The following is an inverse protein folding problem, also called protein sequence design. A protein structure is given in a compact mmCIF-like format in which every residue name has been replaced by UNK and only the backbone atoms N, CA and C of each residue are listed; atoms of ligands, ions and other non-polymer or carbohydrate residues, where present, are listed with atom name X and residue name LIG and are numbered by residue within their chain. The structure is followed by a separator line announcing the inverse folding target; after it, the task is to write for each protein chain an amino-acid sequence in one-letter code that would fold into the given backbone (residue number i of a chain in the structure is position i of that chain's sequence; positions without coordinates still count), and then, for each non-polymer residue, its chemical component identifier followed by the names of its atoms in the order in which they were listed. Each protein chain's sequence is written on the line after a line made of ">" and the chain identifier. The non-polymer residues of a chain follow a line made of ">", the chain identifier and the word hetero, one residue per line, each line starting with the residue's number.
data_IF_498701784914
#
_entry.id   IF_498701784914
#
_cell.length_a   1.000
_cell.length_b   1.000
_cell.length_c   1.000
_cell.angle_alpha   90.00
_cell.angle_beta   90.00
_cell.angle_gamma   90.00
#
_symmetry.space_group_name_H-M   'P 1'
#
loop_
_entity.id
_entity.type
_entity.pdbx_description
1 polymer ?
#
# COMPACT_ATOMS: atom_id res chain seq x y z
N UNK A 1 -25.77 -4.49 13.61
CA UNK A 1 -25.91 -5.53 14.49
C UNK A 1 -24.84 -6.68 14.14
N UNK A 2 -23.68 -7.35 14.87
CA UNK A 2 -23.09 -8.60 14.65
C UNK A 2 -23.53 -9.81 15.38
N UNK A 3 -24.28 -9.46 16.42
CA UNK A 3 -24.82 -10.54 17.48
C UNK A 3 -25.77 -9.90 18.07
N UNK A 4 -26.55 -10.86 19.11
CA UNK A 4 -27.58 -10.63 19.73
C UNK A 4 -29.00 -10.62 19.53
N UNK A 5 -30.12 -10.85 19.93
CA UNK A 5 -30.14 -10.94 22.12
C UNK A 5 -29.10 -11.52 22.86
N UNK A 6 -28.39 -11.35 23.81
CA UNK A 6 -28.25 -12.12 24.97
C UNK A 6 -28.71 -12.10 26.42
N UNK A 7 -28.69 -13.07 26.79
CA UNK A 7 -29.45 -12.86 28.26
C UNK A 7 -28.44 -13.30 29.58
N UNK A 8 -28.37 -12.91 30.54
CA UNK A 8 -27.40 -13.09 31.53
C UNK A 8 -27.06 -14.17 31.86
N UNK A 9 -27.74 -15.09 32.00
CA UNK A 9 -27.52 -16.40 32.20
C UNK A 9 -26.36 -17.16 30.93
N UNK A 10 -26.67 -16.43 29.74
CA UNK A 10 -25.60 -17.18 28.15
C UNK A 10 -23.89 -16.73 29.13
N UNK A 11 -23.86 -15.86 29.69
CA UNK A 11 -22.28 -15.46 30.36
C UNK A 11 -22.01 -15.83 31.08
N UNK A 12 -22.52 -17.47 31.96
CA UNK A 12 -21.50 -18.03 32.91
C UNK A 12 -20.86 -19.28 32.20
N UNK A 13 -20.81 -19.08 31.04
CA UNK A 13 -19.41 -19.65 29.87
C UNK A 13 -18.59 -18.71 29.42
N UNK A 14 -17.62 -18.51 29.72
CA UNK A 14 -17.02 -16.77 29.16
C UNK A 14 -17.21 -16.89 28.08
N UNK A 15 -17.62 -17.84 27.24
CA UNK A 15 -17.88 -17.43 25.60
C UNK A 15 -19.13 -19.20 25.49
N UNK A 16 -20.27 -18.09 25.00
CA UNK A 16 -21.36 -18.83 25.11
C UNK A 16 -21.39 -19.66 23.51
N UNK A 17 -21.93 -21.20 23.65
CA UNK A 17 -21.81 -22.34 22.60
C UNK A 17 -22.23 -21.79 21.67
N UNK A 18 -23.61 -20.85 21.51
CA UNK A 18 -24.28 -19.71 20.35
C UNK A 18 -23.92 -18.30 20.30
N UNK A 19 -23.26 -18.32 19.72
CA UNK A 19 -23.03 -17.09 19.53
C UNK A 19 -24.01 -16.00 18.88
N UNK A 20 -24.99 -15.99 18.49
CA UNK A 20 -26.16 -15.39 18.27
C UNK A 20 -25.91 -14.80 16.95
N UNK A 21 -24.56 -15.05 15.86
CA UNK A 21 -24.37 -14.37 15.11
C UNK A 21 -25.44 -14.08 13.91
N UNK A 22 -25.46 -12.65 13.16
CA UNK A 22 -26.77 -12.63 12.82
C UNK A 22 -26.11 -13.50 11.15
N UNK A 23 -27.07 -13.79 10.66
CA UNK A 23 -27.30 -14.65 9.60
C UNK A 23 -26.63 -13.16 7.94
N UNK A 24 -27.10 -12.19 8.39
CA UNK A 24 -26.92 -11.07 7.37
C UNK A 24 -25.17 -10.85 7.83
N UNK A 25 -25.04 -10.74 9.29
CA UNK A 25 -23.55 -10.63 9.31
C UNK A 25 -22.35 -11.59 9.01
N UNK A 26 -23.08 -12.83 8.90
CA UNK A 26 -22.17 -13.88 8.10
C UNK A 26 -22.04 -14.04 6.95
N UNK A 27 -23.05 -13.39 6.39
CA UNK A 27 -23.37 -13.45 4.69
C UNK A 27 -22.08 -12.31 4.49
N UNK A 28 -22.31 -11.05 5.29
CA UNK A 28 -21.42 -9.90 4.89
C UNK A 28 -19.73 -10.56 4.95
N UNK A 29 -18.94 -11.90 5.67
CA UNK A 29 -18.14 -12.06 5.76
C UNK A 29 -17.47 -12.53 4.33
N UNK A 30 -18.25 -13.29 3.98
CA UNK A 30 -17.79 -14.02 2.49
C UNK A 30 -18.46 -12.73 1.33
N UNK A 31 -19.17 -11.82 1.43
CA UNK A 31 -18.60 -10.62 0.31
C UNK A 31 -17.63 -9.99 0.11
N UNK A 32 -16.94 -10.47 -1.47
CA UNK A 32 -15.64 -9.80 -1.67
C UNK A 32 -15.44 -8.55 -1.48
N UNK A 33 -14.44 -8.37 -0.65
CA UNK A 33 -14.25 -6.96 0.08
C UNK A 33 -13.59 -5.92 -1.33
N UNK A 34 -13.72 -4.67 -1.73
CA UNK A 34 -13.18 -4.12 -2.39
C UNK A 34 -11.20 -3.94 -2.52
N UNK A 35 -10.13 -3.50 -2.74
CA UNK A 35 -9.06 -3.88 -2.88
C UNK A 35 -8.85 -2.06 -2.20
N UNK A 36 -7.59 -2.54 -0.67
CA UNK A 36 -7.51 -1.04 -0.33
C UNK A 36 -6.70 -0.06 -1.22
N UNK A 37 -6.85 0.43 -1.34
CA UNK A 37 -5.93 1.87 -2.74
C UNK A 37 -5.36 3.05 -1.33
N UNK A 38 -4.32 2.98 -1.17
CA UNK A 38 -3.49 4.02 -0.66
C UNK A 38 -3.16 5.32 -1.37
N UNK A 39 -2.97 6.43 -0.96
CA UNK A 39 -2.88 7.83 -1.26
C UNK A 39 -2.05 8.71 -0.55
N UNK A 40 -1.56 9.85 -0.89
CA UNK A 40 -0.83 10.86 -0.23
C UNK A 40 -0.06 10.65 0.99
N UNK A 41 -0.09 10.98 1.87
CA UNK A 41 0.18 11.20 3.10
C UNK A 41 0.69 9.74 3.72
N UNK A 42 -0.32 8.95 3.69
CA UNK A 42 -0.18 7.39 4.23
C UNK A 42 0.74 6.81 3.10
N UNK A 43 1.12 6.59 1.87
CA UNK A 43 2.35 6.68 1.28
C UNK A 43 3.47 6.16 2.20
N UNK A 44 3.86 7.18 2.91
CA UNK A 44 4.93 7.08 3.72
C UNK A 44 5.24 6.42 4.54
N UNK A 45 3.87 5.16 5.15
CA UNK A 45 4.17 4.43 6.03
C UNK A 45 4.27 3.13 5.64
N UNK A 46 4.01 2.90 3.98
CA UNK A 46 3.68 1.95 3.79
C UNK A 46 4.61 1.34 2.66
N UNK A 47 4.82 -0.19 3.26
CA UNK A 47 5.69 -1.21 1.59
C UNK A 47 5.44 -2.18 1.96
N UNK A 48 5.68 -3.05 0.72
CA UNK A 48 5.36 -4.55 0.57
C UNK A 48 6.78 -5.10 0.29
N UNK A 49 6.92 -6.35 1.56
CA UNK A 49 8.01 -7.40 1.30
C UNK A 49 8.41 -8.02 -0.29
N UNK A 50 8.97 -7.67 -1.03
CA UNK A 50 9.98 -8.18 -2.19
C UNK A 50 10.36 -8.85 -2.43
N UNK A 51 10.55 -10.47 -2.09
CA UNK A 51 11.47 -11.15 -2.14
C UNK A 51 11.23 -12.61 -1.49
N UNK A 52 12.14 -13.90 -1.88
CA UNK A 52 11.92 -14.91 -1.29
C UNK A 52 11.96 -15.35 -0.35
N UNK A 53 12.01 -16.44 0.11
CA UNK A 53 12.27 -16.72 1.50
C UNK A 53 14.10 -17.47 1.81
N UNK A 54 14.27 -16.43 2.41
CA UNK A 54 15.69 -16.31 2.55
C UNK A 54 16.69 -15.85 1.33
N UNK A 55 16.31 -14.82 0.59
CA UNK A 55 17.25 -14.67 -0.19
C UNK A 55 17.43 -12.82 0.33
N UNK A 56 16.78 -12.62 1.25
CA UNK A 56 16.71 -11.25 1.81
C UNK A 56 15.63 -10.47 1.14
N UNK A 57 14.75 -9.28 1.90
CA UNK A 57 14.09 -8.67 1.75
C UNK A 57 14.23 -7.43 0.85
N UNK A 58 13.18 -6.79 0.07
CA UNK A 58 13.51 -5.02 -0.22
C UNK A 58 12.05 -5.38 -0.48
N UNK A 59 11.73 -4.03 -0.21
CA UNK A 59 10.34 -3.30 0.07
C UNK A 59 10.21 -2.45 -0.95
N UNK A 60 9.25 -2.77 -1.42
CA UNK A 60 8.10 -1.81 -2.35
C UNK A 60 7.39 -0.69 -1.64
N UNK A 61 8.25 0.88 -1.52
CA UNK A 61 7.07 1.70 -1.02
C UNK A 61 5.74 2.08 -1.93
N UNK A 62 4.85 2.48 -0.58
CA UNK A 62 3.67 3.03 -1.63
C UNK A 62 4.29 4.45 -2.42
N UNK A 63 5.22 4.79 -2.42
CA UNK A 63 5.81 6.01 -3.12
C UNK A 63 6.24 5.87 -4.82
N UNK A 64 6.35 4.57 -4.83
CA UNK A 64 7.16 3.69 -5.50
C UNK A 64 8.61 3.47 -5.85
N UNK A 65 9.07 3.84 -4.98
CA UNK A 65 10.64 3.65 -5.15
C UNK A 65 10.81 2.32 -4.00
N UNK A 66 11.94 1.76 -3.73
CA UNK A 66 12.63 0.50 -3.24
C UNK A 66 13.15 1.20 -2.20
N UNK A 67 12.97 0.55 -1.13
CA UNK A 67 12.76 0.91 0.19
C UNK A 67 13.28 -0.60 0.65
N UNK A 68 13.86 -0.26 2.46
CA UNK A 68 14.73 -1.49 3.04
C UNK A 68 15.02 -2.33 3.31
N UNK A 69 16.39 -2.26 2.52
CA UNK A 69 17.19 -3.17 2.36
C UNK A 69 17.44 -4.00 3.18
N UNK A 70 16.76 -5.30 3.50
CA UNK A 70 17.19 -6.43 4.13
C UNK A 70 18.40 -7.10 3.75
N UNK A 71 18.47 -7.14 2.17
CA UNK A 71 19.73 -7.31 1.67
C UNK A 71 21.28 -7.43 2.62
N UNK A 72 20.98 -6.14 3.36
CA UNK A 72 22.34 -5.88 3.90
C UNK A 72 22.69 -6.58 5.00
N UNK A 73 21.66 -7.89 5.88
CA UNK A 73 21.70 -8.18 6.82
C UNK A 73 22.03 -7.03 8.19
N UNK A 74 21.47 -6.27 8.11
CA UNK A 74 21.56 -5.50 9.27
C UNK A 74 20.17 -5.60 10.65
N UNK A 75 20.52 -5.86 11.40
CA UNK A 75 19.52 -6.68 12.37
C UNK A 75 18.67 -5.13 12.49
N UNK A 76 17.16 -5.10 11.65
CA UNK A 76 16.77 -3.66 12.45
C UNK A 76 15.56 -4.33 13.53
N UNK A 77 15.74 -3.85 14.64
CA UNK A 77 14.85 -4.45 15.68
C UNK A 77 13.18 -3.91 15.93
N UNK A 78 12.66 -4.50 15.00
CA UNK A 78 10.91 -4.10 15.28
C UNK A 78 10.76 -4.86 16.30
N UNK A 79 11.06 -3.87 17.40
CA UNK A 79 10.53 -3.67 18.81
C UNK A 79 8.46 -3.04 18.94
N UNK A 80 7.93 -3.28 20.09
CA UNK A 80 6.83 -3.15 20.43
C UNK A 80 6.83 -1.59 20.44
N UNK A 81 7.81 -0.93 20.62
CA UNK A 81 7.96 0.94 20.10
C UNK A 81 7.65 1.57 18.78
N UNK A 82 7.54 0.07 17.58
CA UNK A 82 7.21 0.58 16.28
C UNK A 82 5.66 0.92 15.91
N UNK A 83 4.90 0.24 17.10
CA UNK A 83 3.64 0.38 16.79
C UNK A 83 3.03 1.96 17.38
N UNK A 84 4.04 2.68 17.87
CA UNK A 84 3.46 4.11 18.37
C UNK A 84 4.23 4.51 17.85
N UNK A 85 5.50 4.47 16.67
CA UNK A 85 6.07 5.72 16.15
C UNK A 85 6.39 5.19 14.69
N UNK A 86 6.09 4.38 14.02
CA UNK A 86 5.63 4.25 12.60
C UNK A 86 7.45 4.44 11.47
N UNK A 87 8.47 4.02 11.78
CA UNK A 87 9.48 3.98 10.80
C UNK A 87 8.71 5.09 9.48
N UNK A 88 9.65 6.32 9.38
CA UNK A 88 9.75 6.60 8.12
C UNK A 88 10.36 5.58 6.95
N UNK A 89 9.65 6.08 5.65
CA UNK A 89 10.53 5.12 4.81
C UNK A 89 12.05 6.13 4.20
N UNK A 90 13.17 5.21 4.74
CA UNK A 90 14.65 5.59 4.32
C UNK A 90 14.86 5.14 3.50
N UNK A 91 15.36 4.77 2.54
CA UNK A 91 16.10 4.40 1.17
C UNK A 91 17.39 4.66 0.88
N UNK A 92 18.40 3.72 1.91
CA UNK A 92 20.40 4.01 1.88
C UNK A 92 20.62 4.22 0.36
N UNK A 93 19.75 3.78 -0.62
CA UNK A 93 20.52 3.93 -1.94
C UNK A 93 19.24 4.08 -2.84
N UNK A 94 19.71 5.71 -3.33
CA UNK A 94 19.10 6.03 -5.06
C UNK A 94 18.98 4.96 -6.07
N UNK A 95 17.79 4.14 -6.10
CA UNK A 95 17.45 3.40 -6.92
C UNK A 95 16.07 3.65 -7.00
N UNK A 96 15.79 3.41 -8.71
CA UNK A 96 14.43 4.45 -8.76
C UNK A 96 14.68 3.54 -10.86
N UNK A 97 13.23 4.00 -10.90
CA UNK A 97 12.91 3.94 -12.74
C UNK A 97 12.56 4.90 -13.37
N UNK A 98 12.70 5.54 -14.12
CA UNK A 98 12.09 6.82 -15.03
C UNK A 98 11.76 6.51 -16.46
N UNK A 99 10.74 7.21 -16.69
CA UNK A 99 10.33 7.19 -17.83
C UNK A 99 10.87 8.86 -19.26
N UNK A 100 11.21 8.28 -20.07
CA UNK A 100 11.44 9.34 -21.13
C UNK A 100 10.78 9.54 -21.76
N UNK A 101 9.89 10.17 -22.48
CA UNK A 101 9.24 10.42 -23.87
C UNK A 101 9.76 11.59 -24.41
N UNK A 102 9.32 11.52 -26.40
CA UNK A 102 9.63 12.57 -26.72
C UNK A 102 8.66 12.73 -28.15
N UNK A 103 8.40 13.58 -27.84
CA UNK A 103 7.22 14.00 -28.67
C UNK A 103 7.43 15.40 -29.87
N UNK A 104 7.07 15.75 -30.94
CA UNK A 104 7.78 16.65 -31.37
C UNK A 104 8.80 17.30 -31.64
N UNK A 105 10.07 16.54 -31.29
CA UNK A 105 11.38 16.96 -30.99
C UNK A 105 11.88 17.22 -29.42
N UNK A 106 10.68 17.76 -28.70
CA UNK A 106 10.78 17.99 -27.31
C UNK A 106 11.08 16.33 -26.51
N UNK A 107 12.39 16.46 -26.18
CA UNK A 107 12.03 15.07 -24.53
C UNK A 107 11.76 15.42 -23.32
N UNK A 108 10.98 14.96 -22.66
CA UNK A 108 10.68 15.13 -21.48
C UNK A 108 10.88 13.82 -20.41
N UNK A 109 11.83 13.88 -19.14
CA UNK A 109 11.70 12.55 -18.15
C UNK A 109 11.42 12.81 -17.35
N UNK A 110 10.55 11.79 -16.68
CA UNK A 110 9.90 11.82 -15.64
C UNK A 110 10.25 10.18 -14.77
N UNK A 111 10.72 10.90 -13.18
CA UNK A 111 11.04 9.33 -12.19
C UNK A 111 9.59 9.04 -11.99
N UNK A 112 9.72 7.68 -11.65
CA UNK A 112 8.57 7.01 -11.73
C UNK A 112 8.61 6.75 -9.86
N UNK A 113 8.13 8.15 -9.57
CA UNK A 113 7.72 7.88 -7.71
C UNK A 113 6.40 9.17 -7.17
N UNK A 114 6.71 9.63 -6.28
CA UNK A 114 5.76 10.75 -6.02
C UNK A 114 6.45 12.03 -6.05
N UNK A 115 7.61 12.61 -6.86
CA UNK A 115 8.17 13.17 -7.17
C UNK A 115 8.03 13.81 -8.96
N UNK A 116 7.78 12.32 -9.90
CA UNK A 116 7.47 12.88 -10.86
C UNK A 116 6.32 12.47 -10.69
N UNK A 117 5.30 12.30 -10.14
CA UNK A 117 3.85 12.05 -10.37
C UNK A 117 3.17 12.17 -8.86
N UNK A 118 2.55 13.13 -8.64
CA UNK A 118 2.65 13.73 -7.20
C UNK A 118 0.92 13.05 -6.63
N UNK A 119 0.25 12.52 -7.58
CA UNK A 119 -0.83 11.61 -7.74
C UNK A 119 -0.72 10.09 -7.62
N UNK A 120 0.41 9.45 -7.09
CA UNK A 120 1.04 8.07 -7.45
C UNK A 120 -0.24 7.52 -6.31
N UNK A 121 -0.23 6.12 -6.45
CA UNK A 121 -1.24 5.41 -5.40
C UNK A 121 -0.43 3.85 -5.65
N UNK A 122 -0.89 3.64 -4.34
CA UNK A 122 -0.25 2.13 -4.11
C UNK A 122 -0.80 0.98 -3.69
N UNK A 123 -1.18 -0.16 -4.15
CA UNK A 123 -2.00 -1.33 -3.67
C UNK A 123 -1.10 -2.65 -3.59
N UNK A 124 -0.74 -3.10 -2.21
CA UNK A 124 -0.15 -4.33 -1.92
C UNK A 124 -1.30 -5.54 -1.91
N UNK A 125 -0.73 -6.61 -2.86
CA UNK A 125 -1.71 -7.62 -2.30
C UNK A 125 -0.35 -8.71 -2.98
N UNK A 126 0.25 -9.36 -1.57
CA UNK A 126 1.40 -10.15 -2.23
C UNK A 126 1.38 -11.52 -2.73
N UNK A 127 1.80 -12.04 -3.71
CA UNK A 127 3.11 -11.74 -3.71
C UNK A 127 2.87 -10.38 -4.65
N UNK A 128 2.18 -9.60 -5.36
CA UNK A 128 1.96 -8.65 -6.04
C UNK A 128 2.15 -7.05 -5.25
N UNK A 129 2.54 -6.43 -5.48
CA UNK A 129 2.35 -4.90 -5.17
C UNK A 129 2.16 -4.20 -6.58
N UNK A 130 1.09 -3.35 -6.46
CA UNK A 130 0.99 -2.24 -7.71
C UNK A 130 0.67 -0.95 -7.61
N UNK A 131 1.73 -0.17 -8.49
CA UNK A 131 1.49 1.72 -8.11
C UNK A 131 1.06 1.86 -9.17
N UNK A 132 0.32 2.79 -9.39
CA UNK A 132 -0.10 3.33 -10.70
C UNK A 132 0.13 4.59 -10.45
N UNK A 133 0.73 5.53 -11.33
CA UNK A 133 1.56 6.63 -11.79
C UNK A 133 0.17 7.56 -13.06
N UNK A 134 -0.45 8.23 -11.89
CA UNK A 134 -1.64 9.08 -12.99
C UNK A 134 -0.93 10.53 -13.18
N UNK A 135 -0.52 11.20 -13.94
CA UNK A 135 0.19 11.86 -14.98
C UNK A 135 -1.04 13.41 -14.25
N UNK A 136 -0.80 14.38 -14.17
CA UNK A 136 -1.03 15.61 -13.70
C UNK A 136 -1.50 16.28 -15.16
N UNK A 137 -3.03 16.48 -15.88
CA UNK A 137 -3.24 16.60 -17.03
C UNK A 137 -2.95 18.06 -17.10
N UNK A 138 -1.64 17.77 -17.65
CA UNK A 138 -1.59 19.37 -18.20
C UNK A 138 -0.39 19.55 -19.12
N UNK A 139 -1.10 18.52 -20.43
CA UNK A 139 -0.58 19.05 -21.56
C UNK A 139 -1.98 19.60 -22.61
N UNK A 140 -2.01 20.74 -22.37
CA UNK A 140 -3.33 21.84 -23.38
C UNK A 140 -2.26 21.85 -24.25
N UNK A 141 -3.06 20.88 -24.97
CA UNK A 141 -2.78 20.86 -26.33
C UNK A 141 -3.39 22.22 -27.02
N UNK A 142 -2.59 22.74 -27.35
CA UNK A 142 -2.60 23.97 -28.30
C UNK A 142 -3.15 23.63 -29.89
N UNK A 143 -4.51 23.69 -29.96
CA UNK A 143 -5.14 23.26 -31.44
C UNK A 143 -5.53 24.20 -31.72
N UNK A 144 -4.69 25.21 -32.50
CA UNK A 144 -4.93 26.55 -33.59
C UNK A 144 -4.99 25.61 -35.03
N UNK A 145 -5.77 25.59 -35.14
CA UNK A 145 -5.84 24.70 -36.96
C UNK A 145 -5.21 25.97 -37.94
N UNK A 146 -4.45 26.36 -38.59
CA UNK A 146 -4.38 27.40 -39.82
C UNK A 146 -5.07 26.36 -40.93
#
# INVERSE_FOLDING_TARGET
>A
MMAGPFSRTEFEDLVPVDKKLSPAWVKSLYERGKPQVYKGEELKYIGMPVGGICAGQLYLGGDGKLWHWDIFNKKISTGDSHYAKPMEAVSPVDQGFALRTTSKGVSETRVLDQSGFPDVTFRGEYPIGMVDYTPSTGVETDNNPS
#
